data_IF_366402913615
#
_entry.id   IF_366402913615
#
_cell.length_a   1.000
_cell.length_b   1.000
_cell.length_c   1.000
_cell.angle_alpha   90.00
_cell.angle_beta   90.00
_cell.angle_gamma   90.00
#
_symmetry.space_group_name_H-M   'P 1'
#
loop_
_entity.id
_entity.type
_entity.pdbx_description
1 polymer ?
#
# COMPACT_ATOMS: atom_id res chain seq x y z
N UNK A 1 -10.88 25.79 11.74
CA UNK A 1 -12.34 26.16 11.38
C UNK A 1 -12.06 26.97 9.66
N UNK A 2 -12.27 26.23 8.67
CA UNK A 2 -12.20 26.82 7.69
C UNK A 2 -13.55 26.31 6.80
N UNK A 3 -14.28 27.63 6.56
CA UNK A 3 -15.33 27.94 6.54
C UNK A 3 -15.55 28.11 4.75
N UNK A 4 -16.41 26.67 4.43
CA UNK A 4 -16.76 26.48 2.78
C UNK A 4 -17.95 27.51 2.68
N UNK A 5 -17.94 28.61 1.67
CA UNK A 5 -19.11 29.49 1.03
C UNK A 5 -19.71 28.61 0.15
N UNK A 6 -20.34 27.40 0.17
CA UNK A 6 -21.41 26.46 -0.25
C UNK A 6 -22.15 26.36 0.39
N UNK A 7 -23.33 26.17 0.97
CA UNK A 7 -24.55 26.40 1.72
C UNK A 7 -24.63 24.78 1.96
N UNK A 8 -23.90 24.00 1.87
CA UNK A 8 -24.05 22.54 2.39
C UNK A 8 -23.43 22.16 3.85
N UNK A 9 -25.05 22.36 4.96
CA UNK A 9 -24.54 21.84 6.38
C UNK A 9 -23.53 20.49 6.43
N UNK A 10 -22.90 21.16 7.54
CA UNK A 10 -21.82 19.88 7.81
C UNK A 10 -22.75 18.96 8.37
N UNK A 11 -22.54 17.84 7.67
CA UNK A 11 -23.28 16.58 7.84
C UNK A 11 -22.48 15.94 8.66
N UNK A 12 -22.53 16.31 9.91
CA UNK A 12 -21.71 15.27 11.06
C UNK A 12 -21.77 13.86 11.06
N UNK A 13 -20.50 13.32 10.43
CA UNK A 13 -20.06 12.06 9.96
C UNK A 13 -21.38 10.88 11.51
N UNK A 14 -21.95 10.49 10.70
CA UNK A 14 -23.30 9.35 11.35
C UNK A 14 -22.22 8.42 11.93
N UNK A 15 -22.77 7.98 13.15
CA UNK A 15 -21.74 6.66 13.68
C UNK A 15 -22.29 5.53 12.88
N UNK A 16 -22.86 5.41 11.88
CA UNK A 16 -23.27 4.28 11.05
C UNK A 16 -22.59 3.99 9.79
N UNK A 17 -22.16 5.63 9.41
CA UNK A 17 -20.67 5.99 8.80
C UNK A 17 -19.18 5.37 8.87
N UNK A 18 -19.04 5.53 9.92
CA UNK A 18 -17.68 5.27 10.66
C UNK A 18 -17.48 4.32 10.59
N UNK A 19 -18.65 3.37 11.50
CA UNK A 19 -18.28 1.99 12.07
C UNK A 19 -18.02 1.12 10.11
N UNK A 20 -19.05 1.88 9.47
CA UNK A 20 -18.75 1.02 8.03
C UNK A 20 -17.49 1.45 7.30
N UNK A 21 -16.90 2.65 7.78
CA UNK A 21 -15.69 3.13 7.09
C UNK A 21 -14.29 1.88 7.65
N UNK A 22 -14.86 1.94 8.84
CA UNK A 22 -13.94 1.02 10.08
C UNK A 22 -14.02 -0.73 8.98
N UNK A 23 -14.91 -1.11 9.16
CA UNK A 23 -15.45 -2.31 8.80
C UNK A 23 -14.35 -2.72 7.21
N UNK A 24 -14.40 -1.77 6.13
CA UNK A 24 -13.91 -1.57 5.01
C UNK A 24 -12.68 -1.73 5.20
N UNK A 25 -12.27 -0.61 5.89
CA UNK A 25 -10.63 -0.39 6.33
C UNK A 25 -10.10 -1.63 6.67
N UNK A 26 -10.83 -2.88 7.80
CA UNK A 26 -10.28 -4.16 8.49
C UNK A 26 -10.62 -5.25 6.86
N UNK A 27 -11.71 -4.80 6.46
CA UNK A 27 -11.37 -5.92 5.55
C UNK A 27 -10.19 -5.65 4.25
N UNK A 28 -10.04 -4.43 4.15
CA UNK A 28 -9.07 -4.39 3.32
C UNK A 28 -7.44 -4.60 3.16
N UNK A 29 -7.55 -4.17 4.92
CA UNK A 29 -6.25 -4.46 5.14
C UNK A 29 -6.19 -6.40 5.47
N UNK A 30 -7.22 -7.26 5.70
CA UNK A 30 -7.11 -8.36 5.62
C UNK A 30 -6.91 -8.93 4.10
N UNK A 31 -7.59 -8.52 3.20
CA UNK A 31 -7.16 -8.75 1.34
C UNK A 31 -5.90 -8.26 1.61
N UNK A 32 -5.24 -7.40 1.72
CA UNK A 32 -3.78 -7.09 1.61
C UNK A 32 -2.79 -7.84 2.56
N UNK A 33 -2.91 -8.28 3.16
CA UNK A 33 -2.18 -9.30 4.14
C UNK A 33 -2.11 -10.66 3.18
N UNK A 34 -3.22 -10.74 3.49
CA UNK A 34 -3.20 -12.57 1.91
C UNK A 34 -2.73 -11.98 0.66
N UNK A 35 -2.87 -11.80 -0.09
CA UNK A 35 -2.27 -11.02 -1.35
C UNK A 35 -1.35 -12.25 -1.50
N UNK A 36 0.08 -12.10 -0.92
CA UNK A 36 1.29 -12.63 -1.14
C UNK A 36 1.12 -14.51 -0.45
N UNK A 37 -0.24 -14.97 0.12
CA UNK A 37 0.01 -16.21 0.70
C UNK A 37 0.03 -17.28 0.01
N UNK A 38 -0.97 -17.55 -1.34
CA UNK A 38 -0.61 -18.38 -2.08
C UNK A 38 0.70 -18.31 -2.90
N UNK A 39 1.37 -17.30 -3.34
CA UNK A 39 3.20 -17.30 -3.39
C UNK A 39 3.49 -17.97 -2.95
N UNK A 40 3.58 -17.42 -1.50
CA UNK A 40 4.15 -18.06 -0.28
C UNK A 40 4.22 -19.38 0.00
N UNK A 41 2.90 -20.33 -0.31
CA UNK A 41 3.08 -21.31 -0.42
C UNK A 41 3.19 -21.94 -1.02
N UNK A 42 3.75 -21.54 -2.42
CA UNK A 42 3.93 -22.48 -3.54
C UNK A 42 5.38 -22.54 -3.30
N UNK A 43 5.61 -21.73 -2.73
CA UNK A 43 7.57 -21.38 -2.82
C UNK A 43 7.56 -22.15 -1.47
N UNK A 44 7.33 -22.98 -0.69
CA UNK A 44 7.55 -23.42 0.46
C UNK A 44 7.21 -25.43 0.14
N UNK A 45 6.39 -25.28 -0.68
CA UNK A 45 5.92 -26.70 -1.30
C UNK A 45 6.83 -27.10 -2.80
N UNK A 46 7.94 -26.97 -3.12
CA UNK A 46 8.55 -26.68 -4.17
C UNK A 46 8.23 -28.56 -4.41
N UNK A 47 8.10 -29.52 -4.14
CA UNK A 47 7.82 -31.06 -4.27
C UNK A 47 6.12 -31.01 -4.51
N UNK A 48 5.49 -29.93 -4.30
CA UNK A 48 4.10 -30.39 -5.35
C UNK A 48 4.29 -29.55 -6.27
N UNK A 49 5.17 -28.37 -6.51
CA UNK A 49 4.78 -27.80 -7.97
C UNK A 49 6.49 -27.62 -8.38
N UNK A 50 6.91 -28.62 -8.94
CA UNK A 50 8.18 -29.16 -9.81
C UNK A 50 8.37 -27.74 -11.05
N UNK A 51 7.15 -27.76 -11.34
CA UNK A 51 6.84 -26.39 -12.93
C UNK A 51 6.96 -25.41 -12.48
N UNK A 52 6.72 -24.46 -11.40
CA UNK A 52 6.58 -23.66 -10.16
C UNK A 52 7.99 -22.50 -10.53
N UNK A 53 7.74 -21.11 -11.53
CA UNK A 53 8.67 -20.72 -10.77
C UNK A 53 9.60 -20.21 -10.04
N UNK A 54 10.70 -20.65 -9.78
CA UNK A 54 11.15 -20.02 -8.09
C UNK A 54 11.31 -18.85 -7.93
N UNK A 55 11.37 -17.78 -9.16
CA UNK A 55 10.97 -16.38 -8.89
C UNK A 55 10.02 -15.71 -8.98
N UNK A 56 9.48 -15.19 -7.97
CA UNK A 56 8.09 -14.27 -7.72
C UNK A 56 8.26 -13.28 -8.17
N UNK A 57 8.78 -12.69 -9.40
CA UNK A 57 8.57 -11.74 -10.13
C UNK A 57 7.52 -12.56 -11.52
N UNK A 58 8.02 -13.62 -11.40
CA UNK A 58 6.71 -14.42 -12.83
C UNK A 58 5.64 -14.45 -12.35
N UNK A 59 5.44 -14.72 -11.47
CA UNK A 59 3.83 -14.55 -10.80
C UNK A 59 3.38 -12.86 -10.84
N UNK A 60 4.18 -12.15 -11.20
CA UNK A 60 3.58 -10.58 -10.93
C UNK A 60 3.07 -10.42 -12.59
N UNK A 61 3.20 -10.81 -13.73
CA UNK A 61 2.01 -10.74 -14.79
C UNK A 61 0.90 -11.40 -14.59
N UNK A 62 0.90 -12.36 -13.59
CA UNK A 62 -0.36 -13.02 -13.67
C UNK A 62 -0.91 -12.24 -12.15
N UNK A 63 -0.61 -11.70 -11.54
CA UNK A 63 -1.09 -10.63 -10.50
C UNK A 63 -1.52 -9.32 -11.18
N UNK A 64 -1.11 -8.90 -12.22
CA UNK A 64 -1.66 -7.39 -12.38
C UNK A 64 -2.66 -7.91 -13.66
N UNK A 65 -2.70 -9.28 -14.29
CA UNK A 65 -3.83 -9.50 -14.86
C UNK A 65 -4.98 -9.36 -14.31
N UNK A 66 -4.91 -10.19 -12.93
CA UNK A 66 -5.81 -10.18 -11.91
C UNK A 66 -6.37 -9.53 -11.38
N UNK A 67 -5.54 -8.13 -11.55
CA UNK A 67 -6.20 -6.11 -10.99
C UNK A 67 -6.77 -5.70 -12.09
N UNK A 68 -6.05 -6.11 -13.70
CA UNK A 68 -6.91 -5.31 -14.52
C UNK A 68 -8.17 -5.90 -15.00
N UNK A 69 -8.42 -7.55 -14.70
CA UNK A 69 -9.71 -8.03 -14.39
C UNK A 69 -10.23 -7.79 -13.39
N UNK A 70 -10.39 -7.36 -12.51
CA UNK A 70 -10.87 -6.95 -11.18
C UNK A 70 -11.64 -5.51 -11.34
N UNK A 71 -10.46 -4.36 -11.73
CA UNK A 71 -10.41 -3.33 -12.15
C UNK A 71 -11.61 -3.20 -13.52
N UNK A 72 -11.74 -3.79 -14.35
CA UNK A 72 -12.38 -4.02 -15.50
C UNK A 72 -13.75 -4.29 -14.82
N UNK A 73 -14.03 -5.16 -14.23
CA UNK A 73 -15.39 -5.95 -13.66
C UNK A 73 -15.83 -4.63 -12.84
N UNK A 74 -15.17 -3.99 -11.89
CA UNK A 74 -15.43 -2.93 -10.99
C UNK A 74 -16.08 -1.63 -11.98
N UNK A 75 -15.13 -1.40 -12.88
CA UNK A 75 -15.31 0.26 -14.04
C UNK A 75 -17.34 -0.63 -14.84
N UNK A 76 -17.54 -1.66 -15.51
CA UNK A 76 -18.19 -2.12 -15.88
C UNK A 76 -19.58 -1.75 -14.64
N UNK A 77 -19.52 -2.49 -13.76
CA UNK A 77 -20.48 -2.28 -12.63
C UNK A 77 -21.03 -1.10 -12.25
N UNK A 78 -20.02 -0.08 -11.79
CA UNK A 78 -19.83 1.41 -12.18
C UNK A 78 -20.46 1.82 -13.19
N UNK A 79 -20.24 1.41 -14.59
CA UNK A 79 -20.89 2.33 -15.63
C UNK A 79 -22.35 1.81 -15.99
N UNK A 80 -22.82 0.78 -15.21
CA UNK A 80 -24.02 -0.16 -15.45
C UNK A 80 -25.16 0.95 -13.92
N UNK A 81 -24.86 1.10 -13.06
CA UNK A 81 -24.87 1.59 -12.15
C UNK A 81 -25.45 3.49 -12.53
N UNK A 82 -24.14 4.07 -12.89
CA UNK A 82 -24.51 5.18 -13.39
C UNK A 82 -25.16 5.38 -14.46
N UNK A 83 -25.53 4.47 -15.51
CA UNK A 83 -26.53 4.12 -16.27
C UNK A 83 -25.52 4.94 -17.60
N UNK A 84 -24.77 4.58 -18.25
CA UNK A 84 -23.70 4.61 -19.18
C UNK A 84 -23.30 6.57 -19.36
N UNK A 85 -23.32 7.46 -18.01
CA UNK A 85 -22.94 8.63 -17.97
C UNK A 85 -21.69 8.41 -16.61
N UNK A 86 -20.60 7.47 -16.64
CA UNK A 86 -19.64 7.67 -15.97
C UNK A 86 -18.38 8.77 -16.23
N UNK A 87 -18.93 9.45 -14.69
CA UNK A 87 -18.04 10.78 -14.59
C UNK A 87 -16.59 10.04 -14.23
N UNK A 88 -15.47 10.84 -15.40
CA UNK A 88 -14.40 10.36 -15.03
C UNK A 88 -13.74 11.85 -15.44
N UNK A 89 -12.47 11.99 -14.32
CA UNK A 89 -11.84 13.58 -14.50
C UNK A 89 -10.58 13.26 -15.42
N UNK A 90 -10.80 13.77 -16.41
CA UNK A 90 -9.68 13.45 -17.45
C UNK A 90 -8.21 14.07 -17.06
N UNK A 91 -8.55 15.40 -16.43
CA UNK A 91 -7.23 16.06 -15.56
C UNK A 91 -6.63 15.21 -14.16
N UNK A 92 -7.06 14.37 -13.47
CA UNK A 92 -6.73 12.75 -13.07
C UNK A 92 -6.00 11.88 -13.68
N UNK A 93 -6.28 11.59 -14.87
CA UNK A 93 -5.71 10.34 -15.35
C UNK A 93 -4.34 10.38 -15.77
N UNK A 94 -3.46 11.83 -16.28
CA UNK A 94 -2.11 11.73 -16.35
C UNK A 94 -1.57 11.07 -15.33
N UNK A 95 -1.94 11.69 -13.76
CA UNK A 95 -0.88 11.48 -12.08
C UNK A 95 -1.70 10.05 -12.14
N UNK A 96 -2.50 9.91 -12.60
CA UNK A 96 -2.88 8.33 -12.13
C UNK A 96 -2.03 7.15 -12.77
N UNK A 97 -1.41 7.27 -14.15
CA UNK A 97 -1.15 6.24 -14.61
C UNK A 97 0.64 6.64 -13.95
N UNK A 98 1.13 7.54 -14.12
CA UNK A 98 2.59 7.72 -13.46
C UNK A 98 2.48 6.96 -12.16
N UNK A 99 1.40 7.42 -11.18
CA UNK A 99 1.23 6.91 -10.16
C UNK A 99 1.39 5.33 -9.85
N UNK A 100 0.68 4.89 -11.37
CA UNK A 100 0.97 2.85 -11.52
C UNK A 100 1.88 2.97 -11.81
N UNK A 101 2.42 3.61 -12.68
CA UNK A 101 4.21 3.19 -13.17
C UNK A 101 4.91 3.03 -11.62
N UNK A 102 4.88 3.86 -10.83
CA UNK A 102 6.14 4.46 -9.90
C UNK A 102 5.53 3.01 -8.45
N UNK A 103 4.40 2.92 -8.74
CA UNK A 103 3.73 1.46 -7.75
C UNK A 103 4.27 0.19 -8.53
N UNK A 104 4.57 0.17 -9.63
CA UNK A 104 4.60 -1.32 -10.57
C UNK A 104 6.17 -1.24 -10.32
N UNK A 105 7.14 -0.38 -10.38
CA UNK A 105 8.43 -0.11 -9.75
C UNK A 105 8.36 -0.72 -8.45
N UNK A 106 8.29 -0.06 -7.76
CA UNK A 106 8.33 -0.04 -6.16
C UNK A 106 7.52 -1.89 -5.67
N UNK A 107 6.53 -2.45 -6.35
CA UNK A 107 6.10 -3.85 -6.16
C UNK A 107 7.23 -4.47 -6.60
N UNK A 108 8.04 -4.31 -8.09
CA UNK A 108 9.08 -5.18 -8.51
C UNK A 108 9.92 -5.55 -7.49
N UNK A 109 10.69 -4.37 -6.63
CA UNK A 109 11.17 -3.65 -6.08
C UNK A 109 11.03 -5.07 -4.73
N UNK A 110 9.88 -4.99 -4.49
CA UNK A 110 9.40 -5.39 -2.80
C UNK A 110 9.30 -6.67 -3.43
N UNK A 111 8.73 -7.29 -4.18
CA UNK A 111 8.62 -9.42 -4.95
C UNK A 111 10.14 -9.64 -4.51
N UNK A 112 11.33 -8.62 -5.30
CA UNK A 112 12.38 -9.36 -5.31
C UNK A 112 13.22 -9.11 -3.61
N UNK A 113 12.79 -8.29 -3.06
CA UNK A 113 12.99 -8.17 -1.59
C UNK A 113 12.53 -9.67 -0.79
N UNK A 114 11.19 -9.86 -1.27
CA UNK A 114 10.49 -11.11 -0.57
C UNK A 114 11.04 -12.27 -1.02
N UNK A 115 11.82 -12.31 -1.95
CA UNK A 115 12.29 -13.30 -2.82
C UNK A 115 13.83 -13.40 -1.95
N UNK A 116 14.78 -12.53 -1.33
CA UNK A 116 16.17 -12.15 -0.67
C UNK A 116 15.90 -12.16 0.42
N UNK A 117 14.84 -12.13 1.23
CA UNK A 117 14.10 -11.63 2.57
C UNK A 117 13.00 -12.28 2.82
N UNK A 118 12.93 -13.65 4.05
CA UNK A 118 11.56 -13.83 4.20
C UNK A 118 10.72 -13.07 4.62
N UNK A 119 9.18 -13.57 4.45
CA UNK A 119 8.47 -12.01 4.29
C UNK A 119 7.89 -11.26 5.40
N UNK A 120 8.40 -12.06 6.64
CA UNK A 120 8.10 -11.59 8.10
C UNK A 120 9.36 -10.66 8.65
N UNK A 121 10.15 -10.52 7.51
CA UNK A 121 11.34 -9.34 7.39
C UNK A 121 10.95 -8.13 6.67
N UNK A 122 11.21 -8.86 5.34
CA UNK A 122 10.99 -7.80 4.33
C UNK A 122 9.69 -7.01 4.37
N UNK A 123 8.70 -7.43 4.86
CA UNK A 123 7.35 -6.38 5.35
C UNK A 123 7.52 -4.99 5.79
N UNK A 124 8.21 -5.53 6.97
CA UNK A 124 8.55 -4.24 8.12
C UNK A 124 9.70 -3.07 7.50
N UNK A 125 10.29 -3.78 6.93
CA UNK A 125 11.71 -2.99 6.14
C UNK A 125 10.91 -2.47 5.18
N UNK A 126 10.40 -2.67 4.32
CA UNK A 126 9.41 -2.18 2.86
C UNK A 126 8.29 -1.21 3.16
N UNK A 127 8.07 -1.15 4.11
CA UNK A 127 6.49 -0.31 4.79
C UNK A 127 7.70 0.80 5.55
N UNK A 128 8.07 0.55 6.71
CA UNK A 128 9.05 1.74 6.87
C UNK A 128 9.51 2.53 6.23
N UNK A 129 10.68 2.19 5.62
CA UNK A 129 11.81 2.71 5.00
C UNK A 129 11.18 3.60 3.84
N UNK A 130 10.36 3.34 2.91
CA UNK A 130 9.03 4.11 1.63
C UNK A 130 8.25 5.31 2.65
N UNK A 131 8.10 4.65 3.83
CA UNK A 131 6.99 5.80 4.81
C UNK A 131 8.15 7.02 5.22
N UNK A 132 9.09 6.81 5.73
CA UNK A 132 10.15 7.94 5.83
C UNK A 132 10.76 8.69 5.33
N UNK A 133 10.49 8.12 4.06
CA UNK A 133 10.81 8.79 2.94
C UNK A 133 9.69 9.75 2.83
N UNK A 134 8.82 9.47 2.53
CA UNK A 134 7.11 10.17 2.18
C UNK A 134 6.78 10.68 3.33
N UNK A 135 7.31 10.98 4.67
CA UNK A 135 6.85 11.64 5.65
C UNK A 135 7.69 12.91 5.68
N UNK A 136 8.96 12.62 5.04
CA UNK A 136 9.93 13.59 5.13
C UNK A 136 10.24 14.34 4.28
N UNK A 137 9.33 13.94 3.17
CA UNK A 137 8.84 14.75 1.61
C UNK A 137 7.35 15.34 2.24
N UNK A 138 6.43 15.02 3.08
CA UNK A 138 5.13 16.07 3.22
C UNK A 138 5.82 17.17 4.13
N UNK A 139 6.99 17.05 5.37
CA UNK A 139 7.68 18.19 6.12
C UNK A 139 8.35 18.93 5.48
N UNK A 140 8.96 18.85 4.78
CA UNK A 140 9.62 19.68 3.58
C UNK A 140 9.32 20.53 2.60
N UNK A 141 8.36 19.75 1.52
CA UNK A 141 8.12 20.28 0.67
C UNK A 141 6.40 20.93 1.09
N UNK A 142 5.43 20.10 1.64
CA UNK A 142 4.22 20.20 2.15
C UNK A 142 3.79 21.41 3.08
N UNK A 143 5.45 21.81 4.13
CA UNK A 143 4.96 22.18 5.17
C UNK A 143 3.70 21.73 6.19
N UNK A 144 3.27 20.35 6.34
CA UNK A 144 1.74 20.31 6.92
C UNK A 144 1.78 20.67 7.98
N UNK A 145 3.52 20.16 8.94
CA UNK A 145 3.61 20.05 9.83
C UNK A 145 4.49 21.07 10.47
N UNK A 146 3.96 22.54 10.96
CA UNK A 146 4.65 23.50 11.10
C UNK A 146 4.72 24.00 12.47
N UNK A 147 4.12 22.63 13.48
CA UNK A 147 4.15 23.10 15.14
C UNK A 147 5.99 22.28 15.61
N UNK A 148 6.62 22.94 16.33
CA UNK A 148 7.50 22.46 17.44
C UNK A 148 7.47 20.82 18.45
N UNK A 149 6.05 21.22 18.67
CA UNK A 149 6.04 20.19 19.21
C UNK A 149 5.42 19.11 18.57
N UNK A 150 4.75 19.18 17.45
CA UNK A 150 4.67 18.10 16.69
C UNK A 150 6.12 17.20 15.82
N UNK A 151 6.50 18.14 15.69
CA UNK A 151 8.14 17.94 15.06
C UNK A 151 8.83 17.29 15.80
N UNK A 152 9.09 17.21 16.71
CA UNK A 152 9.58 16.42 17.82
C UNK A 152 8.96 14.54 18.19
N UNK A 153 7.31 15.21 18.23
CA UNK A 153 6.74 13.82 17.99
C UNK A 153 7.08 13.10 16.78
N UNK A 154 7.69 13.54 15.91
CA UNK A 154 7.80 12.95 14.64
C UNK A 154 8.70 12.62 14.68
N UNK A 155 10.09 13.35 14.80
CA UNK A 155 11.08 13.03 15.01
C UNK A 155 11.35 11.57 15.95
N UNK A 156 10.99 11.65 17.11
CA UNK A 156 10.75 10.44 17.54
C UNK A 156 10.23 9.19 17.31
N UNK A 157 9.16 9.35 16.84
CA UNK A 157 8.45 8.26 15.70
C UNK A 157 9.24 8.00 14.57
N UNK A 158 10.05 8.89 13.53
CA UNK A 158 11.09 8.56 13.03
C UNK A 158 12.58 8.01 13.60
N UNK A 159 12.72 7.92 15.24
CA UNK A 159 14.21 6.94 15.51
C UNK A 159 13.54 5.98 15.64
N UNK A 160 12.11 5.82 16.29
CA UNK A 160 11.29 4.39 16.50
C UNK A 160 11.61 3.46 15.55
N UNK A 161 10.88 4.23 14.54
CA UNK A 161 11.22 3.10 12.61
C UNK A 161 12.43 3.05 12.68
N UNK A 162 13.17 4.24 12.57
CA UNK A 162 14.83 3.59 12.19
C UNK A 162 15.22 2.62 13.11
N UNK A 163 15.35 2.89 14.38
CA UNK A 163 15.79 1.58 15.57
C UNK A 163 14.83 0.14 14.87
N UNK A 164 13.92 0.40 14.33
CA UNK A 164 13.38 -1.01 13.82
C UNK A 164 13.67 -1.35 12.54
N UNK A 165 13.96 -0.55 11.44
CA UNK A 165 14.25 -1.07 10.63
C UNK A 165 16.01 -1.48 10.78
N UNK A 166 17.10 -0.99 11.50
CA UNK A 166 18.14 -1.79 12.05
C UNK A 166 17.92 -2.80 12.71
N UNK A 167 17.00 -3.12 13.92
CA UNK A 167 17.23 -4.63 14.06
C UNK A 167 16.48 -5.34 13.65
N UNK A 168 15.70 -5.44 12.63
CA UNK A 168 14.97 -6.27 11.89
C UNK A 168 15.97 -6.28 10.35
N UNK A 169 16.89 -5.35 10.27
CA UNK A 169 17.86 -6.18 9.41
C UNK A 169 19.17 -6.74 9.93
N UNK A 170 19.42 -6.22 11.12
CA UNK A 170 20.50 -7.16 11.90
C UNK A 170 20.31 -8.47 12.49
N UNK A 171 18.67 -8.79 13.38
CA UNK A 171 17.98 -9.96 13.19
C UNK A 171 18.18 -10.51 12.16
N UNK A 172 18.41 -10.67 10.62
CA UNK A 172 18.74 -11.43 9.52
C UNK A 172 20.13 -11.28 9.41
N UNK A 173 21.31 -10.58 9.71
CA UNK A 173 22.78 -10.82 9.55
C UNK A 173 22.73 -12.08 10.75
N UNK A 174 22.51 -11.91 11.59
CA UNK A 174 22.69 -12.59 12.76
C UNK A 174 22.04 -14.08 12.30
N UNK A 175 20.88 -14.12 12.27
CA UNK A 175 20.70 -15.61 11.77
C UNK A 175 21.28 -16.54 10.29
N UNK A 176 21.93 -15.80 9.55
CA UNK A 176 23.04 -16.08 8.40
C UNK A 176 24.30 -16.91 9.10
N UNK A 177 24.77 -16.21 10.06
CA UNK A 177 25.60 -16.89 10.80
C UNK A 177 25.74 -17.98 11.68
#
# INVERSE_FOLDING_TARGET
MVVDESGTSAHGITLTERALSFLCAMISGLFYGTMWIPISYMRSHPHEYPNAPADSISYLFSFYCGVLCTAVCIFIVYSLIMRNKPWINPSGAVPTILGGIIFSIGMSAFVTAIDNLEQAIAYPICTMAPGLVVTSWSIFYFKEITGRRNLTWLAVAYGLTLVGVILVTVSKEVSLF
#
